data_IF_816129920007
#
_entry.id   IF_816129920007
#
_cell.length_a   1.000
_cell.length_b   1.000
_cell.length_c   1.000
_cell.angle_alpha   90.00
_cell.angle_beta   90.00
_cell.angle_gamma   90.00
#
_symmetry.space_group_name_H-M   'P 1'
#
loop_
_entity.id
_entity.type
_entity.pdbx_description
1 polymer ?
#
# COMPACT_ATOMS: atom_id res chain seq x y z
N UNK A 1 -53.20 -9.19 -13.54
CA UNK A 1 -52.14 -9.67 -12.97
C UNK A 1 -50.76 -8.75 -13.72
N UNK A 2 -50.41 -7.73 -12.95
CA UNK A 2 -48.82 -7.82 -13.13
C UNK A 2 -48.28 -7.19 -11.47
N UNK A 3 -47.76 -7.94 -11.57
CA UNK A 3 -46.67 -8.37 -10.17
C UNK A 3 -45.13 -7.43 -10.57
N UNK A 4 -45.15 -6.24 -10.05
CA UNK A 4 -44.02 -5.43 -9.33
C UNK A 4 -43.04 -6.11 -9.79
N UNK A 5 -42.04 -5.68 -10.60
CA UNK A 5 -40.30 -6.23 -11.00
C UNK A 5 -39.63 -4.50 -11.16
N UNK A 6 -39.46 -4.13 -9.25
CA UNK A 6 -38.29 -3.10 -9.12
C UNK A 6 -37.33 -4.14 -9.02
N UNK A 7 -36.18 -4.37 -9.81
CA UNK A 7 -35.07 -5.11 -9.58
C UNK A 7 -34.52 -4.08 -9.17
N UNK A 8 -34.03 -3.60 -7.46
CA UNK A 8 -33.11 -3.07 -6.99
C UNK A 8 -31.42 -3.23 -7.40
N UNK A 9 -31.15 -2.00 -8.05
CA UNK A 9 -29.78 -1.96 -8.65
C UNK A 9 -28.79 -2.03 -6.66
N UNK A 10 -28.37 -3.18 -6.48
CA UNK A 10 -27.67 -2.79 -5.31
C UNK A 10 -26.19 -2.57 -5.85
N UNK A 11 -25.98 -1.55 -6.35
CA UNK A 11 -24.54 -1.21 -6.42
C UNK A 11 -23.49 -1.50 -4.80
N UNK A 12 -22.99 -2.40 -4.96
CA UNK A 12 -22.63 -2.69 -4.10
C UNK A 12 -21.16 -1.83 -3.92
N UNK A 13 -20.63 -0.89 -3.44
CA UNK A 13 -19.54 0.34 -3.17
C UNK A 13 -18.39 -0.23 -2.44
N UNK A 14 -17.27 -1.18 -3.44
CA UNK A 14 -16.45 -1.64 -2.82
C UNK A 14 -15.56 -0.18 -2.47
N UNK A 15 -15.46 0.37 -1.29
CA UNK A 15 -14.90 1.49 -0.75
C UNK A 15 -13.32 1.19 -0.79
N UNK A 16 -12.53 0.94 -1.73
CA UNK A 16 -11.23 0.93 -1.64
C UNK A 16 -10.27 2.02 -0.95
N UNK A 17 -10.07 1.45 0.39
CA UNK A 17 -9.51 2.32 1.33
C UNK A 17 -7.95 2.68 0.40
N UNK A 18 -7.70 3.80 0.38
CA UNK A 18 -6.60 4.58 0.13
C UNK A 18 -5.32 4.80 0.98
N UNK A 19 -3.99 4.30 1.24
CA UNK A 19 -3.19 4.17 1.98
C UNK A 19 -2.61 5.90 2.48
N UNK A 20 -2.95 5.56 3.87
CA UNK A 20 -2.94 7.34 4.67
C UNK A 20 -1.53 7.65 5.03
N UNK A 21 -0.66 8.73 5.09
CA UNK A 21 0.62 8.81 5.12
C UNK A 21 0.63 8.81 6.91
N UNK A 22 1.49 8.43 7.45
CA UNK A 22 1.87 8.23 8.95
C UNK A 22 2.43 9.39 9.49
N UNK A 23 1.34 9.87 10.35
CA UNK A 23 2.18 10.85 11.57
C UNK A 23 2.47 10.17 12.86
N UNK A 24 3.70 10.04 13.01
CA UNK A 24 4.44 9.41 14.13
C UNK A 24 4.00 10.55 15.81
N UNK A 25 3.97 11.79 15.25
CA UNK A 25 3.45 12.74 16.36
C UNK A 25 2.24 12.42 17.16
N UNK A 26 1.28 11.77 16.14
CA UNK A 26 -0.24 11.94 16.62
C UNK A 26 -0.44 10.06 17.03
N UNK A 27 0.29 9.28 16.12
CA UNK A 27 -0.36 7.85 16.27
C UNK A 27 1.09 7.19 16.29
N UNK A 28 0.93 6.02 17.47
CA UNK A 28 1.93 4.73 18.01
C UNK A 28 1.18 3.67 17.14
N UNK A 29 2.71 2.93 16.50
CA UNK A 29 2.47 2.08 16.14
C UNK A 29 3.46 1.09 16.60
N UNK A 30 3.11 -0.42 16.64
CA UNK A 30 4.18 -1.17 17.05
C UNK A 30 4.57 -2.34 16.31
N UNK A 31 5.67 -2.99 16.14
CA UNK A 31 5.92 -4.17 15.71
C UNK A 31 6.64 -4.98 17.14
N UNK A 32 5.92 -5.92 17.69
CA UNK A 32 6.43 -6.72 18.77
C UNK A 32 6.77 -6.03 20.05
N UNK A 33 5.92 -5.27 20.29
CA UNK A 33 5.60 -4.32 20.84
C UNK A 33 7.13 -3.19 21.06
N UNK A 34 7.82 -3.22 20.12
CA UNK A 34 8.48 -2.09 19.88
C UNK A 34 8.12 -0.82 19.00
N UNK A 35 7.92 0.52 19.76
CA UNK A 35 7.41 1.61 19.22
C UNK A 35 7.90 1.60 17.46
N UNK A 36 6.98 1.74 16.48
CA UNK A 36 7.70 2.59 15.24
C UNK A 36 7.33 3.89 15.58
N UNK A 37 8.80 4.51 14.35
CA UNK A 37 8.83 6.02 14.42
C UNK A 37 9.90 6.52 13.28
N UNK A 38 10.54 7.84 13.05
CA UNK A 38 11.19 8.65 11.93
C UNK A 38 12.98 7.77 12.10
N UNK A 39 13.00 6.83 13.01
CA UNK A 39 14.33 6.36 13.23
C UNK A 39 14.31 4.77 12.91
N UNK A 40 13.57 4.38 12.71
CA UNK A 40 13.39 3.02 12.27
C UNK A 40 13.74 2.57 11.46
N UNK A 41 14.97 1.63 11.42
CA UNK A 41 15.64 1.10 10.47
C UNK A 41 14.65 -0.32 9.54
N UNK A 42 15.40 -0.36 8.23
CA UNK A 42 14.45 -1.54 7.78
C UNK A 42 14.95 -3.03 8.38
N UNK A 43 16.36 -2.88 8.86
CA UNK A 43 16.54 -4.09 9.48
C UNK A 43 15.70 -4.28 10.88
N UNK A 44 14.83 -3.80 11.48
CA UNK A 44 14.37 -3.54 12.84
C UNK A 44 12.80 -3.77 12.20
N UNK A 45 12.71 -3.20 11.21
CA UNK A 45 11.03 -3.66 10.68
C UNK A 45 11.38 -5.08 10.39
N UNK A 46 12.09 -5.16 9.42
CA UNK A 46 12.21 -7.03 8.81
C UNK A 46 12.48 -7.85 9.80
N UNK A 47 12.84 -7.66 11.05
CA UNK A 47 13.45 -8.62 12.02
C UNK A 47 11.90 -8.61 13.06
N UNK A 48 11.03 -7.60 13.22
CA UNK A 48 10.30 -7.12 14.04
C UNK A 48 8.74 -7.50 13.65
N UNK A 49 8.38 -6.85 12.54
CA UNK A 49 7.51 -6.84 11.77
C UNK A 49 6.70 -8.15 11.56
N UNK A 50 5.11 -8.20 11.16
CA UNK A 50 4.70 -9.34 10.56
C UNK A 50 4.65 -9.56 9.06
N UNK A 51 5.09 -10.42 8.32
CA UNK A 51 5.16 -10.83 7.32
C UNK A 51 6.14 -9.46 6.58
N UNK A 52 7.05 -9.06 6.84
CA UNK A 52 7.52 -7.55 6.78
C UNK A 52 8.56 -8.18 5.42
N UNK A 53 8.55 -7.33 4.17
CA UNK A 53 9.76 -7.91 2.96
C UNK A 53 9.96 -6.49 2.18
N UNK A 54 10.92 -6.33 1.61
CA UNK A 54 11.53 -5.43 1.01
C UNK A 54 11.28 -5.70 -0.29
N UNK A 55 10.59 -4.93 -1.01
CA UNK A 55 10.43 -4.66 -2.61
C UNK A 55 11.58 -3.61 -2.75
N UNK A 56 12.14 -4.02 -3.47
CA UNK A 56 13.37 -3.38 -4.09
C UNK A 56 12.94 -2.58 -4.93
N UNK A 57 13.58 -1.55 -5.40
CA UNK A 57 13.33 -1.18 -6.56
C UNK A 57 13.53 -1.67 -8.03
N UNK A 58 12.49 -2.09 -9.01
CA UNK A 58 12.86 -2.31 -10.07
C UNK A 58 13.55 -0.92 -11.05
N UNK A 59 15.11 -1.52 -10.79
CA UNK A 59 15.65 -0.46 -11.76
C UNK A 59 14.76 -0.36 -13.47
N UNK A 60 14.99 0.90 -13.50
CA UNK A 60 14.05 0.90 -15.35
C UNK A 60 15.29 0.51 -16.15
N UNK A 61 15.61 -1.07 -16.00
CA UNK A 61 16.87 -1.55 -17.01
C UNK A 61 15.71 -1.66 -18.08
N UNK A 62 15.57 -1.25 -18.79
CA UNK A 62 14.22 -1.44 -20.02
C UNK A 62 14.49 -0.28 -21.38
N UNK A 63 15.27 0.37 -21.45
CA UNK A 63 15.50 0.91 -22.37
C UNK A 63 15.84 0.61 -23.71
N UNK A 64 15.93 -0.81 -23.66
CA UNK A 64 15.68 -1.75 -24.76
C UNK A 64 14.21 -2.58 -24.97
N UNK A 65 13.61 -1.61 -26.21
CA UNK A 65 12.42 -2.37 -26.48
C UNK A 65 12.99 -3.14 -27.89
N UNK A 66 13.11 -4.01 -27.61
CA UNK A 66 13.07 -4.95 -28.70
C UNK A 66 11.94 -4.83 -29.41
N UNK A 67 11.34 -4.05 -30.69
CA UNK A 67 10.24 -4.23 -31.41
C UNK A 67 10.74 -5.51 -32.72
N UNK A 68 10.18 -6.33 -32.32
CA UNK A 68 9.64 -7.73 -33.06
C UNK A 68 8.81 -6.57 -34.38
N UNK A 69 8.82 -7.03 -36.08
CA UNK A 69 7.99 -6.46 -36.78
C UNK A 69 6.42 -7.09 -36.44
N UNK A 70 6.08 -5.94 -36.18
CA UNK A 70 3.87 -6.76 -35.88
C UNK A 70 3.25 -6.45 -35.13
N UNK A 71 3.42 -5.60 -33.95
CA UNK A 71 2.79 -5.23 -32.68
C UNK A 71 2.79 -4.20 -32.43
N UNK A 72 1.64 -3.79 -32.96
CA UNK A 72 0.73 -2.26 -32.99
C UNK A 72 -0.27 -2.05 -31.93
N UNK A 73 0.44 -2.19 -30.36
CA UNK A 73 -0.18 -1.45 -29.44
C UNK A 73 0.40 -0.40 -28.96
N UNK A 74 0.08 0.99 -28.75
CA UNK A 74 0.28 1.90 -27.95
C UNK A 74 0.60 1.87 -26.37
N UNK A 75 1.84 1.14 -25.77
CA UNK A 75 1.51 1.39 -24.51
C UNK A 75 1.26 2.30 -23.97
N UNK A 76 0.03 2.42 -22.97
CA UNK A 76 -0.46 3.62 -22.21
C UNK A 76 0.50 3.49 -21.54
N UNK A 77 1.31 4.92 -21.41
CA UNK A 77 2.28 5.22 -20.32
C UNK A 77 1.23 5.69 -19.38
N UNK A 78 0.57 4.96 -18.15
CA UNK A 78 0.15 5.71 -17.09
C UNK A 78 0.99 6.59 -16.28
N UNK A 79 0.77 7.81 -17.06
CA UNK A 79 2.11 8.62 -15.72
C UNK A 79 1.44 8.74 -14.16
N UNK A 80 1.56 7.49 -13.96
CA UNK A 80 0.97 7.48 -12.47
C UNK A 80 2.13 8.43 -11.70
N UNK A 81 1.80 9.69 -11.53
CA UNK A 81 2.18 10.76 -10.21
C UNK A 81 3.61 10.30 -9.37
N UNK A 82 4.33 11.06 -9.68
CA UNK A 82 6.02 11.08 -8.46
C UNK A 82 6.73 9.56 -8.96
N UNK A 83 7.80 10.93 -10.20
CA UNK A 83 9.04 10.08 -10.36
C UNK A 83 9.52 9.58 -9.19
N UNK A 84 9.47 10.48 -8.04
CA UNK A 84 10.05 10.29 -7.16
C UNK A 84 9.86 9.41 -6.03
N UNK A 85 8.65 8.66 -6.70
CA UNK A 85 8.64 7.44 -5.30
C UNK A 85 9.34 5.87 -6.10
N UNK A 86 9.38 5.95 -7.36
CA UNK A 86 10.37 4.58 -7.83
C UNK A 86 11.59 4.69 -7.13
N UNK A 87 12.23 5.67 -6.70
CA UNK A 87 13.34 5.62 -6.59
C UNK A 87 13.40 5.21 -5.12
N UNK A 88 12.85 4.91 -4.25
CA UNK A 88 12.65 4.46 -2.53
C UNK A 88 12.20 2.65 -3.16
N UNK A 89 13.51 2.10 -1.53
CA UNK A 89 13.30 1.11 -1.12
C UNK A 89 12.05 0.73 -0.26
N UNK A 90 11.17 -0.41 -0.45
CA UNK A 90 10.07 0.01 -0.02
C UNK A 90 10.33 -1.23 1.49
N UNK A 91 9.46 -1.28 2.17
CA UNK A 91 9.33 -2.06 3.09
C UNK A 91 7.86 -2.69 3.60
N UNK A 92 6.81 -3.63 3.04
CA UNK A 92 5.44 -3.71 3.61
C UNK A 92 5.62 -4.70 4.53
N UNK A 93 4.64 -4.22 5.84
CA UNK A 93 4.20 -5.29 6.57
C UNK A 93 3.48 -4.98 7.03
N UNK A 94 2.72 -5.70 8.44
CA UNK A 94 1.69 -6.05 9.68
C UNK A 94 2.17 -4.94 10.77
N UNK A 95 1.37 -4.34 11.10
CA UNK A 95 2.06 -3.90 12.68
C UNK A 95 0.83 -4.84 13.30
N UNK A 96 1.27 -4.41 15.05
CA UNK A 96 0.83 -5.46 15.59
C UNK A 96 -1.18 -5.49 16.01
N UNK A 97 -1.52 -3.75 15.45
CA UNK A 97 -2.39 -3.72 15.31
C UNK A 97 -3.42 -4.09 13.90
N UNK A 98 -2.83 -5.13 13.20
CA UNK A 98 -3.21 -5.47 12.29
C UNK A 98 -3.37 -4.45 10.83
N UNK A 99 -2.51 -3.14 11.22
CA UNK A 99 -2.50 -2.57 9.99
C UNK A 99 -1.61 -2.61 9.00
N UNK A 100 -2.31 -2.43 7.85
CA UNK A 100 -1.14 -2.70 6.63
C UNK A 100 -0.39 -1.27 6.58
N UNK A 101 0.71 -1.56 6.23
CA UNK A 101 1.96 -0.39 6.50
C UNK A 101 2.70 -0.78 5.36
N UNK A 102 3.20 0.69 4.43
CA UNK A 102 4.42 0.52 3.42
C UNK A 102 5.25 1.99 3.65
N UNK A 103 6.28 1.54 4.15
CA UNK A 103 7.38 2.39 4.66
C UNK A 103 8.50 2.76 3.62
N UNK A 104 8.85 3.96 3.19
CA UNK A 104 9.58 4.30 1.94
C UNK A 104 11.14 4.66 2.39
N UNK A 105 12.05 4.45 1.58
CA UNK A 105 13.57 4.51 2.40
C UNK A 105 14.48 4.50 1.33
N UNK A 106 15.03 5.48 1.64
CA UNK A 106 15.86 6.52 0.54
C UNK A 106 17.74 6.53 1.16
N UNK A 107 18.58 5.73 0.79
CA UNK A 107 20.06 5.62 1.01
C UNK A 107 19.92 5.51 2.92
N UNK A 108 19.16 4.11 2.96
CA UNK A 108 18.82 4.01 4.39
C UNK A 108 17.97 4.69 5.66
N UNK A 109 17.50 5.85 5.24
CA UNK A 109 16.86 6.90 6.02
C UNK A 109 15.43 6.73 5.72
N UNK A 110 14.59 6.55 6.77
CA UNK A 110 12.92 6.23 6.67
C UNK A 110 12.64 7.71 5.88
N UNK A 111 11.97 8.04 5.01
CA UNK A 111 11.36 8.86 4.52
C UNK A 111 9.98 9.30 4.82
N UNK A 112 8.82 8.23 4.73
CA UNK A 112 7.26 8.30 5.08
C UNK A 112 7.25 6.80 5.00
N UNK A 113 6.07 6.63 5.74
CA UNK A 113 5.10 5.52 5.92
C UNK A 113 3.65 5.62 5.58
N UNK A 114 3.20 4.82 4.79
CA UNK A 114 1.60 4.75 4.47
C UNK A 114 1.34 3.48 5.46
N UNK A 115 -0.24 3.97 5.62
CA UNK A 115 -0.54 2.73 6.73
C UNK A 115 -1.86 3.15 6.03
N UNK A 116 -2.77 1.62 5.93
CA UNK A 116 -4.34 1.13 5.76
C UNK A 116 -4.54 0.81 6.71
N UNK A 117 -5.54 1.11 8.08
CA UNK A 117 -5.57 0.64 9.22
C UNK A 117 -6.66 -0.84 8.76
N UNK A 118 -6.70 -1.60 9.83
CA UNK A 118 -7.12 -2.99 9.86
C UNK A 118 -8.47 -2.64 9.42
N UNK A 119 -9.87 -3.36 8.91
CA UNK A 119 -10.80 -3.88 8.20
C UNK A 119 -11.33 -3.78 9.67
N UNK A 120 -12.26 -2.59 10.13
CA UNK A 120 -13.19 -2.69 10.59
C UNK A 120 -14.22 -3.49 10.43
N UNK A 121 -14.85 -4.88 10.86
CA UNK A 121 -16.23 -5.30 10.46
C UNK A 121 -16.83 -5.40 11.30
N UNK A 122 -17.48 -4.09 10.47
CA UNK A 122 -19.16 -3.78 11.27
C UNK A 122 -19.75 -4.69 11.41
N UNK A 123 -19.90 -5.77 12.15
CA UNK A 123 -20.91 -6.97 12.63
C UNK A 123 -22.08 -5.92 12.88
N UNK A 124 -22.83 -5.76 12.43
CA UNK A 124 -23.99 -5.21 12.82
C UNK A 124 -24.48 -5.51 13.95
N UNK A 125 -24.36 -4.74 14.96
CA UNK A 125 -25.19 -4.84 16.75
C UNK A 125 -26.72 -3.79 16.47
N UNK A 126 -27.63 -4.81 15.71
CA UNK A 126 -28.91 -4.95 16.03
C UNK A 126 -29.48 -4.86 17.14
N UNK A 127 -29.15 -3.95 18.63
CA UNK A 127 -30.03 -4.25 19.39
C UNK A 127 -31.49 -3.19 19.35
#
# INVERSE_FOLDING_TARGET
MRKILFYLLTISSSSIFALTTVDFSKSSYTCNKLPLGTQSQESDLLNNCHYAVIIEHEENTAGRVYRGPGGGTQTTQMNTTSDDEVNYDKIKFFTDDHSYMVCYYKSYKLIKCKIRPPKVNKNTSSE
#
